data_IF_061986252967
#
_entry.id   IF_061986252967
#
_cell.length_a   1.000
_cell.length_b   1.000
_cell.length_c   1.000
_cell.angle_alpha   90.00
_cell.angle_beta   90.00
_cell.angle_gamma   90.00
#
_symmetry.space_group_name_H-M   'P 1'
#
loop_
_entity.id
_entity.type
_entity.pdbx_description
1 polymer ?
#
# COMPACT_ATOMS: atom_id res chain seq x y z
N UNK A 1 -0.86 -5.34 5.21
CA UNK A 1 -0.05 -4.92 6.13
C UNK A 1 2.01 -4.21 5.69
N UNK A 2 2.22 -3.63 6.40
CA UNK A 2 3.86 -3.02 6.59
C UNK A 2 4.62 -4.02 7.27
N UNK A 3 5.75 -4.14 6.45
CA UNK A 3 6.94 -5.06 7.15
C UNK A 3 7.97 -4.48 7.01
N UNK A 4 8.83 -4.79 7.71
CA UNK A 4 10.57 -4.66 7.42
C UNK A 4 11.42 -5.60 6.96
N UNK A 5 11.73 -5.65 6.34
CA UNK A 5 13.08 -6.20 5.55
C UNK A 5 14.51 -5.97 5.68
N UNK A 6 15.28 -7.25 6.24
CA UNK A 6 16.87 -6.33 6.31
C UNK A 6 17.15 -7.17 4.76
N UNK A 7 17.87 -6.47 4.31
CA UNK A 7 18.78 -6.91 3.10
C UNK A 7 19.82 -6.97 3.04
N UNK A 8 20.78 -7.28 2.32
CA UNK A 8 22.02 -7.58 1.58
C UNK A 8 22.45 -7.73 0.62
N UNK A 9 22.89 -6.61 -0.16
CA UNK A 9 23.27 -6.31 -1.75
C UNK A 9 24.41 -5.72 -1.82
N UNK A 10 25.55 -5.72 -3.09
CA UNK A 10 26.32 -5.03 -3.60
C UNK A 10 25.86 -3.98 -4.55
N UNK A 11 26.77 -2.93 -3.84
CA UNK A 11 26.82 -1.31 -4.33
C UNK A 11 27.23 -0.90 -5.18
N UNK A 12 27.04 -0.69 -6.69
CA UNK A 12 28.32 -0.38 -7.46
C UNK A 12 27.91 0.95 -7.24
N UNK A 13 29.15 1.94 -6.73
CA UNK A 13 29.16 3.74 -6.68
C UNK A 13 30.22 4.07 -7.71
N UNK A 14 29.55 4.64 -8.29
CA UNK A 14 30.20 5.08 -9.55
C UNK A 14 31.03 6.51 -9.47
N UNK A 15 32.18 6.18 -10.58
CA UNK A 15 33.36 7.18 -9.76
C UNK A 15 33.19 9.22 -10.04
N UNK A 16 32.34 9.25 -11.04
CA UNK A 16 31.53 10.59 -10.40
C UNK A 16 30.89 10.94 -9.25
N UNK A 17 30.43 9.84 -8.15
CA UNK A 17 30.48 9.91 -7.08
C UNK A 17 31.04 9.94 -5.80
N UNK A 18 32.55 9.91 -6.40
CA UNK A 18 33.58 9.95 -4.98
C UNK A 18 33.70 10.82 -4.47
N UNK A 19 33.51 11.78 -5.19
CA UNK A 19 33.67 13.13 -4.24
C UNK A 19 32.06 13.47 -3.01
N UNK A 20 31.22 12.10 -2.65
CA UNK A 20 30.38 12.28 -1.93
C UNK A 20 30.62 11.48 -0.47
N UNK A 21 29.91 11.59 0.24
CA UNK A 21 29.94 10.30 1.75
C UNK A 21 29.65 9.28 1.15
N UNK A 22 30.28 8.11 1.25
CA UNK A 22 29.97 6.97 0.80
C UNK A 22 28.29 6.17 1.19
N UNK A 23 28.20 6.76 2.71
CA UNK A 23 26.73 6.43 3.10
C UNK A 23 25.71 7.09 2.09
N UNK A 24 25.69 8.49 1.45
CA UNK A 24 24.88 9.17 1.02
C UNK A 24 24.73 8.31 -0.71
N UNK A 25 26.04 8.32 -0.97
CA UNK A 25 25.92 7.71 -2.33
C UNK A 25 25.11 6.47 -2.45
N UNK A 26 25.42 5.58 -1.19
CA UNK A 26 25.21 4.28 -1.33
C UNK A 26 23.07 3.94 -0.69
N UNK A 27 23.36 4.82 -0.22
CA UNK A 27 21.52 5.44 0.00
C UNK A 27 20.98 5.71 -0.92
N UNK A 28 21.70 7.02 -2.28
CA UNK A 28 20.95 7.12 -3.46
C UNK A 28 20.91 5.71 -4.26
N UNK A 29 21.75 5.25 -4.81
CA UNK A 29 22.24 3.96 -5.33
C UNK A 29 21.16 2.93 -5.16
N UNK A 30 20.72 2.76 -3.56
CA UNK A 30 20.03 1.85 -3.16
C UNK A 30 18.07 2.46 -3.02
N UNK A 31 18.05 3.71 -2.85
CA UNK A 31 16.86 4.14 -3.42
C UNK A 31 15.99 4.34 -4.66
N UNK A 32 17.39 4.89 -5.79
CA UNK A 32 17.04 4.53 -7.13
C UNK A 32 16.78 3.02 -7.30
N UNK A 33 17.05 2.22 -6.74
CA UNK A 33 17.21 0.61 -7.36
C UNK A 33 15.72 0.08 -6.83
N UNK A 34 15.47 0.16 -5.29
CA UNK A 34 14.66 -0.26 -4.06
C UNK A 34 13.23 0.03 -4.34
N UNK A 35 13.13 1.64 -4.06
CA UNK A 35 11.95 2.69 -4.20
C UNK A 35 11.17 2.34 -4.89
N UNK A 36 9.74 2.12 -4.34
CA UNK A 36 8.92 1.65 -5.82
C UNK A 36 9.05 0.23 -6.33
N UNK A 37 10.14 -0.69 -6.26
CA UNK A 37 9.71 -2.04 -6.49
C UNK A 37 8.83 -2.94 -6.04
N UNK A 38 8.83 -3.78 -6.74
CA UNK A 38 7.86 -4.66 -6.22
C UNK A 38 7.43 -6.10 -6.59
N UNK A 39 7.34 -6.73 -6.04
CA UNK A 39 7.98 -7.98 -5.18
C UNK A 39 6.52 -9.04 -5.16
N UNK A 40 6.50 -10.29 -5.11
CA UNK A 40 5.49 -11.05 -4.93
C UNK A 40 5.74 -11.14 -3.14
N UNK A 41 6.78 -11.45 -2.97
CA UNK A 41 7.36 -11.90 -1.66
C UNK A 41 7.47 -10.76 -0.45
N UNK A 42 8.22 -9.42 -0.80
CA UNK A 42 8.15 -8.58 -0.32
C UNK A 42 7.67 -7.66 -0.40
N UNK A 43 6.32 -7.35 -1.53
CA UNK A 43 5.30 -6.25 -1.76
C UNK A 43 6.17 -5.25 -2.49
N UNK A 44 5.57 -3.88 -1.84
CA UNK A 44 5.81 -3.01 -2.61
C UNK A 44 6.87 -2.55 -1.59
N UNK A 45 8.06 -1.83 -2.01
CA UNK A 45 9.22 -1.41 -1.39
C UNK A 45 9.03 0.30 -0.95
N UNK A 46 8.56 0.58 0.27
CA UNK A 46 8.44 2.29 0.26
C UNK A 46 9.43 2.77 0.40
N UNK A 47 10.64 2.47 1.22
CA UNK A 47 11.31 3.26 1.87
C UNK A 47 12.53 2.33 2.12
N UNK A 48 13.67 3.02 1.69
CA UNK A 48 15.37 2.61 2.16
C UNK A 48 15.67 3.01 3.38
N UNK A 49 16.22 1.86 4.62
CA UNK A 49 16.72 2.90 5.58
C UNK A 49 17.86 2.21 6.13
N UNK A 50 18.53 2.86 7.50
CA UNK A 50 19.73 2.15 7.81
C UNK A 50 20.79 1.71 7.20
N UNK A 51 21.15 2.15 6.32
CA UNK A 51 22.25 1.55 5.21
C UNK A 51 23.82 0.79 6.65
N UNK A 52 24.70 0.07 6.26
CA UNK A 52 25.31 -0.35 6.95
C UNK A 52 26.34 -0.98 5.88
N UNK A 53 27.53 0.16 5.78
CA UNK A 53 28.21 0.01 4.60
C UNK A 53 29.61 -0.91 5.14
N UNK A 54 30.22 -2.09 3.98
CA UNK A 54 31.15 -2.46 4.57
C UNK A 54 32.21 -1.44 4.21
N UNK A 55 32.98 -0.99 4.95
CA UNK A 55 33.90 0.08 4.65
C UNK A 55 34.97 -0.36 3.72
N UNK A 56 35.33 -2.00 3.41
CA UNK A 56 36.43 -1.86 2.24
C UNK A 56 35.68 -2.46 1.26
N UNK A 57 35.90 -1.82 0.22
CA UNK A 57 35.08 -1.98 -0.81
C UNK A 57 36.07 -2.97 -1.79
N UNK A 58 35.73 -3.28 -3.42
CA UNK A 58 36.76 -4.01 -3.94
C UNK A 58 36.50 -2.78 -5.55
N UNK A 59 37.15 -3.43 -6.47
CA UNK A 59 37.03 -2.73 -7.49
C UNK A 59 37.28 -3.79 -8.59
N UNK A 60 36.25 -4.19 -9.99
CA UNK A 60 36.20 -5.43 -10.57
C UNK A 60 37.47 -4.63 -12.03
N UNK A 61 38.05 -5.44 -12.75
CA UNK A 61 38.94 -5.65 -13.98
C UNK A 61 37.95 -4.87 -15.03
N UNK A 62 38.35 -3.49 -15.20
CA UNK A 62 37.62 -2.77 -16.32
C UNK A 62 36.08 -1.63 -16.28
N UNK A 63 36.07 -1.64 -14.65
CA UNK A 63 34.97 -1.34 -14.47
C UNK A 63 35.64 0.05 -13.16
N UNK A 64 35.76 1.30 -13.48
CA UNK A 64 36.50 1.93 -12.58
C UNK A 64 35.83 2.39 -11.00
N UNK A 65 33.99 1.98 -11.13
CA UNK A 65 33.59 2.14 -10.04
C UNK A 65 34.01 0.93 -8.36
N UNK A 66 33.89 1.48 -8.06
CA UNK A 66 33.78 0.59 -6.32
C UNK A 66 32.22 -0.10 -6.19
N UNK A 67 32.25 -1.27 -5.53
CA UNK A 67 31.92 -1.69 -5.10
C UNK A 67 31.56 -2.47 -3.64
N UNK A 68 30.71 -2.22 -2.74
CA UNK A 68 30.62 -2.26 -1.21
C UNK A 68 29.47 -3.31 -1.03
N UNK A 69 29.93 -4.05 0.09
CA UNK A 69 28.68 -4.92 0.66
C UNK A 69 27.77 -3.92 1.35
N UNK A 70 26.53 -4.06 1.68
CA UNK A 70 25.62 -3.16 2.31
C UNK A 70 24.43 -3.60 2.73
N UNK A 71 24.18 -3.75 4.03
CA UNK A 71 22.74 -3.99 4.97
C UNK A 71 22.25 -3.20 4.94
N UNK A 72 21.13 -3.30 4.59
CA UNK A 72 19.72 -2.34 4.73
C UNK A 72 18.65 -2.63 5.10
N UNK A 73 18.21 -1.61 5.57
CA UNK A 73 16.46 -2.09 5.78
C UNK A 73 15.69 -1.44 4.95
N UNK A 74 14.68 -2.31 4.66
CA UNK A 74 13.20 -1.89 3.41
C UNK A 74 11.87 -1.85 4.16
N UNK A 75 11.51 -0.78 4.33
CA UNK A 75 9.83 -0.68 4.73
C UNK A 75 9.13 -1.15 3.84
N UNK A 76 7.98 -2.14 3.57
CA UNK A 76 7.64 -2.50 2.60
C UNK A 76 6.28 -2.70 2.74
N UNK A 77 5.27 -2.49 1.91
CA UNK A 77 3.57 -3.01 1.96
C UNK A 77 3.74 -4.12 1.07
N UNK A 78 2.92 -5.15 2.15
CA UNK A 78 2.80 -6.43 1.17
C UNK A 78 0.83 -6.05 1.59
N UNK A 79 -0.10 -6.04 0.88
CA UNK A 79 -1.58 -6.24 0.53
C UNK A 79 -1.62 -7.69 0.81
N UNK A 80 -2.62 -8.67 1.92
CA UNK A 80 -2.59 -10.04 2.16
C UNK A 80 -4.54 -10.36 2.17
N UNK A 81 -4.17 -11.33 0.87
CA UNK A 81 -5.85 -11.93 1.00
C UNK A 81 -6.36 -12.03 2.36
N UNK A 82 -7.68 -11.91 2.37
CA UNK A 82 -8.79 -11.94 3.14
C UNK A 82 -7.54 -10.75 4.25
N UNK A 83 -7.01 -10.06 4.73
CA UNK A 83 -6.55 -8.57 5.63
C UNK A 83 -7.96 -7.96 5.63
N UNK A 84 -8.26 -7.39 6.89
CA UNK A 84 -8.73 -6.55 6.92
C UNK A 84 -8.51 -5.32 6.98
N UNK A 85 -8.46 -4.20 6.32
CA UNK A 85 -7.94 -2.82 6.52
C UNK A 85 -8.67 -1.84 6.65
N UNK A 86 -8.38 -0.46 7.45
CA UNK A 86 -9.59 0.49 6.98
C UNK A 86 -8.44 1.70 6.65
N UNK A 87 -9.37 2.66 5.57
CA UNK A 87 -9.26 3.18 4.65
C UNK A 87 -9.80 4.59 4.70
N UNK A 88 -9.41 5.60 4.04
CA UNK A 88 -10.06 6.41 4.09
C UNK A 88 -10.73 6.48 2.30
N UNK A 89 -12.34 7.02 2.40
CA UNK A 89 -12.57 7.01 0.34
C UNK A 89 -12.38 8.53 -0.01
N UNK A 90 -11.25 8.12 -1.20
CA UNK A 90 -10.50 9.19 -1.71
C UNK A 90 -11.90 9.48 -2.64
N UNK A 91 -12.81 8.27 -3.55
CA UNK A 91 -13.23 9.16 -4.74
C UNK A 91 -14.38 7.85 -4.62
N UNK A 92 -15.20 8.41 -4.86
CA UNK A 92 -16.80 8.02 -4.92
C UNK A 92 -17.66 7.87 -6.46
N UNK A 93 -17.75 6.62 -7.10
CA UNK A 93 -17.93 6.51 -8.23
C UNK A 93 -18.95 5.67 -8.61
N UNK A 94 -19.69 5.93 -9.95
CA UNK A 94 -21.14 4.55 -10.30
C UNK A 94 -20.47 2.90 -10.18
N UNK A 95 -18.95 2.67 -10.25
CA UNK A 95 -18.98 1.45 -10.20
C UNK A 95 -18.32 1.17 -8.74
N UNK A 96 -18.17 2.30 -7.97
CA UNK A 96 -18.17 1.82 -6.58
C UNK A 96 -17.16 3.02 -5.69
N UNK A 97 -16.46 2.58 -4.59
CA UNK A 97 -15.48 3.44 -3.88
C UNK A 97 -14.58 3.05 -3.90
N UNK A 98 -13.06 3.90 -4.19
CA UNK A 98 -11.94 4.15 -4.08
C UNK A 98 -11.21 4.57 -2.76
N UNK A 99 -10.83 3.66 -2.27
CA UNK A 99 -10.45 3.87 -0.68
C UNK A 99 -9.05 3.58 -0.31
N UNK A 100 -7.68 4.72 0.17
CA UNK A 100 -6.83 4.78 0.20
C UNK A 100 -6.40 3.97 1.26
N UNK A 101 -5.60 2.83 1.24
CA UNK A 101 -4.96 1.58 2.25
C UNK A 101 -3.45 2.07 2.36
N UNK A 102 -2.85 3.14 2.15
CA UNK A 102 -1.78 3.54 2.86
C UNK A 102 -0.96 3.80 1.34
N UNK A 103 0.07 3.00 0.63
CA UNK A 103 0.50 3.35 -0.20
C UNK A 103 -0.37 3.25 -1.77
N UNK A 104 -1.44 2.33 -1.53
CA UNK A 104 -2.15 1.40 -2.46
C UNK A 104 -3.43 2.02 -2.13
N UNK A 105 -4.10 2.02 -3.56
CA UNK A 105 -5.63 1.62 -3.60
C UNK A 105 -6.01 1.27 -3.73
N UNK A 106 -7.39 0.86 -2.62
CA UNK A 106 -8.17 -0.30 -3.35
C UNK A 106 -9.43 0.10 -3.61
N UNK A 107 -10.29 -0.31 -3.87
CA UNK A 107 -11.27 -0.51 -4.79
C UNK A 107 -12.67 -1.64 -4.59
N UNK A 108 -13.59 -0.86 -4.19
CA UNK A 108 -14.79 -1.77 -3.55
C UNK A 108 -15.98 -1.34 -4.82
N UNK A 109 -16.31 -2.70 -5.26
CA UNK A 109 -17.24 -2.58 -6.70
C UNK A 109 -18.42 -2.33 -5.43
N UNK A 110 -19.70 -1.45 -6.28
CA UNK A 110 -21.04 -1.36 -5.49
C UNK A 110 -21.76 -1.90 -5.09
N UNK A 111 -21.88 -3.09 -5.50
CA UNK A 111 -22.52 -4.30 -5.54
C UNK A 111 -21.85 -5.09 -3.98
N UNK A 112 -20.42 -4.63 -3.39
CA UNK A 112 -19.67 -5.16 -2.41
C UNK A 112 -19.69 -3.89 -1.23
N UNK A 113 -20.61 -2.72 -1.21
CA UNK A 113 -20.53 -2.29 -0.02
C UNK A 113 -21.35 -2.14 0.92
N UNK A 114 -22.73 -2.95 0.92
CA UNK A 114 -23.77 -3.41 1.84
C UNK A 114 -24.86 -4.48 1.16
N UNK A 115 -25.16 -5.35 2.03
CA UNK A 115 -26.54 -6.14 1.34
C UNK A 115 -27.20 -5.71 1.68
N UNK A 116 -27.43 -5.04 0.13
CA UNK A 116 -28.91 -4.31 0.20
C UNK A 116 -29.04 -3.37 -1.56
N UNK A 117 -29.98 -3.04 -1.68
CA UNK A 117 -29.45 -2.38 -2.59
C UNK A 117 -28.85 -0.49 -2.56
N UNK A 118 -27.75 -0.24 -3.66
CA UNK A 118 -27.21 0.64 -3.31
C UNK A 118 -27.03 1.38 -4.58
N UNK A 119 -27.37 2.33 -4.56
CA UNK A 119 -27.46 3.76 -5.71
C UNK A 119 -26.41 4.59 -5.52
N UNK A 120 -25.50 5.17 -6.96
CA UNK A 120 -24.96 6.34 -6.66
C UNK A 120 -25.55 7.65 -7.07
N UNK A 121 -25.32 8.60 -6.06
CA UNK A 121 -26.03 9.98 -6.00
C UNK A 121 -24.27 10.73 -6.74
N UNK A 122 -24.60 11.38 -8.51
CA UNK A 122 -23.81 12.03 -9.11
C UNK A 122 -23.54 13.27 -8.54
N UNK A 123 -25.01 14.16 -8.22
CA UNK A 123 -24.70 15.45 -7.41
C UNK A 123 -24.34 15.47 -6.31
N UNK A 124 -24.36 14.41 -5.15
CA UNK A 124 -23.49 14.83 -4.08
C UNK A 124 -21.86 14.00 -4.33
N UNK A 125 -22.12 12.97 -5.01
CA UNK A 125 -20.73 12.00 -5.37
C UNK A 125 -20.94 11.23 -4.12
N UNK A 126 -21.64 10.61 -3.65
CA UNK A 126 -22.29 9.73 -2.48
C UNK A 126 -22.59 8.51 -3.56
N UNK A 127 -22.45 7.66 -2.36
CA UNK A 127 -23.36 6.49 -1.88
C UNK A 127 -24.05 6.08 -1.17
N UNK A 128 -25.47 6.05 -1.90
CA UNK A 128 -26.76 5.73 -0.70
C UNK A 128 -27.23 4.62 -0.86
N UNK A 129 -27.81 3.77 0.71
CA UNK A 129 -28.08 2.59 0.67
C UNK A 129 -29.59 2.72 0.62
N UNK A 130 -30.18 1.97 -0.06
CA UNK A 130 -32.02 2.11 -0.32
C UNK A 130 -32.86 2.18 1.21
N UNK A 131 -32.55 1.08 1.76
CA UNK A 131 -33.17 0.53 2.84
C UNK A 131 -32.50 1.11 4.28
N UNK A 132 -31.60 1.37 4.58
CA UNK A 132 -30.95 1.62 5.55
C UNK A 132 -31.24 3.30 5.58
N UNK A 133 -30.70 3.93 4.40
CA UNK A 133 -30.55 5.25 4.33
C UNK A 133 -28.98 5.64 4.56
N UNK A 134 -28.39 4.73 4.59
CA UNK A 134 -26.78 4.88 4.77
C UNK A 134 -26.08 6.09 3.43
N UNK A 135 -25.10 6.64 4.31
CA UNK A 135 -24.67 7.28 2.77
C UNK A 135 -22.98 7.26 3.72
N UNK A 136 -22.44 7.11 2.22
CA UNK A 136 -20.73 7.23 2.23
C UNK A 136 -20.52 7.94 1.27
N UNK A 137 -19.49 9.31 1.23
CA UNK A 137 -18.99 9.63 0.30
C UNK A 137 -17.51 10.23 0.75
N UNK A 138 -17.16 10.88 -0.07
CA UNK A 138 -15.78 11.41 -0.20
C UNK A 138 -15.01 11.89 1.18
N UNK A 139 -14.09 11.13 1.37
CA UNK A 139 -13.30 11.33 3.06
C UNK A 139 -13.83 10.67 4.31
N UNK A 140 -15.01 9.61 4.51
CA UNK A 140 -15.23 9.30 4.95
C UNK A 140 -14.33 7.63 5.36
N UNK A 141 -14.30 7.28 6.43
CA UNK A 141 -13.21 6.16 7.26
C UNK A 141 -14.22 5.24 7.06
N UNK A 142 -13.67 4.21 6.26
CA UNK A 142 -14.03 2.59 5.64
C UNK A 142 -13.26 1.45 6.28
N UNK A 143 -14.06 0.69 6.88
CA UNK A 143 -13.37 -0.78 6.91
C UNK A 143 -13.64 -1.86 6.04
N UNK A 144 -12.84 -2.58 5.10
CA UNK A 144 -12.96 -3.60 4.47
C UNK A 144 -11.96 -4.35 4.59
N UNK A 145 -12.51 -5.32 3.66
CA UNK A 145 -11.42 -6.72 3.82
C UNK A 145 -11.06 -6.80 1.95
N UNK A 146 -9.74 -7.11 1.97
CA UNK A 146 -9.09 -7.55 0.66
C UNK A 146 -10.10 -9.17 0.21
N UNK A 147 -9.96 -9.35 -0.55
CA UNK A 147 -10.56 -10.47 -1.76
C UNK A 147 -9.60 -10.81 -2.59
N UNK A 148 -8.84 -10.02 -3.41
CA UNK A 148 -7.85 -10.03 -4.55
C UNK A 148 -7.08 -9.12 -4.88
N UNK A 149 -5.76 -9.28 -4.80
CA UNK A 149 -4.60 -8.49 -4.92
C UNK A 149 -4.14 -9.01 -5.94
N UNK A 150 -4.14 -7.78 -6.79
CA UNK A 150 -3.04 -8.21 -8.34
C UNK A 150 -1.91 -7.09 -8.18
N UNK A 151 -0.56 -7.15 -7.75
CA UNK A 151 0.70 -6.48 -7.76
C UNK A 151 0.86 -6.05 -9.13
N UNK A 152 0.25 -6.19 -10.65
CA UNK A 152 0.61 -5.87 -11.60
C UNK A 152 1.95 -6.34 -12.10
N UNK A 153 2.51 -6.10 -13.12
CA UNK A 153 3.59 -5.96 -14.26
C UNK A 153 4.54 -4.91 -13.55
N UNK A 154 5.75 -4.62 -14.26
CA UNK A 154 6.15 -3.28 -13.91
C UNK A 154 5.83 -2.01 -14.99
N UNK A 155 4.45 -2.78 -15.92
CA UNK A 155 3.82 -1.23 -16.42
C UNK A 155 2.41 -1.10 -16.18
N UNK A 156 2.29 -2.39 -14.99
CA UNK A 156 0.78 -1.95 -15.06
C UNK A 156 0.42 -1.80 -13.29
N UNK A 157 -0.86 -0.70 -12.45
CA UNK A 157 -0.34 -0.23 -11.66
C UNK A 157 -1.20 -1.64 -10.80
N UNK A 158 -0.61 -1.87 -9.37
CA UNK A 158 -1.31 -3.38 -8.54
C UNK A 158 -2.89 -2.22 -8.23
N UNK A 159 -3.73 -3.32 -8.36
CA UNK A 159 -4.79 -3.32 -8.10
C UNK A 159 -5.49 -4.59 -6.86
N UNK A 160 -6.25 -3.82 -5.82
CA UNK A 160 -6.52 -4.64 -4.42
C UNK A 160 -7.94 -4.50 -5.07
N UNK A 161 -8.67 -5.45 -4.94
CA UNK A 161 -10.05 -5.48 -4.53
C UNK A 161 -10.67 -5.91 -3.37
N UNK A 162 -11.80 -5.27 -2.89
CA UNK A 162 -12.31 -5.03 -1.62
C UNK A 162 -13.52 -5.21 -1.29
N UNK A 163 -14.04 -5.96 -0.19
CA UNK A 163 -15.90 -5.85 0.08
C UNK A 163 -15.48 -5.24 1.69
N UNK A 164 -17.11 -5.04 1.63
CA UNK A 164 -17.37 -4.55 3.10
C UNK A 164 -19.12 -4.81 3.30
N UNK A 165 -19.40 -6.02 2.30
CA UNK A 165 -20.88 -6.92 2.55
C UNK A 165 -20.49 -8.01 3.77
N UNK A 166 -19.65 -7.32 4.71
CA UNK A 166 -19.63 -8.97 5.60
C UNK A 166 -19.83 -8.31 6.96
N UNK A 167 -20.05 -8.83 8.60
CA UNK A 167 -20.28 -8.21 9.44
C UNK A 167 -19.11 -7.68 10.09
N UNK A 168 -19.57 -6.59 10.76
CA UNK A 168 -18.40 -5.95 11.08
C UNK A 168 -17.34 -4.91 9.99
N UNK A 169 -18.14 -5.13 9.08
CA UNK A 169 -17.11 -4.10 7.98
C UNK A 169 -18.02 -2.73 7.37
N UNK A 170 -17.71 -2.21 6.72
CA UNK A 170 -18.55 -0.77 6.26
C UNK A 170 -18.12 0.50 7.06
N UNK A 171 -18.20 1.43 6.68
CA UNK A 171 -18.03 2.84 7.15
C UNK A 171 -18.20 2.61 8.92
N UNK A 172 -16.95 3.21 9.38
CA UNK A 172 -16.68 3.20 11.14
C UNK A 172 -17.91 3.64 11.95
N UNK A 173 -18.54 4.48 11.35
CA UNK A 173 -19.83 5.00 12.85
C UNK A 173 -20.69 3.57 12.77
N UNK A 174 -20.89 3.17 11.29
CA UNK A 174 -21.77 1.83 11.20
C UNK A 174 -21.91 0.69 11.76
N UNK A 175 -20.09 0.68 12.16
CA UNK A 175 -19.99 -0.77 12.74
C UNK A 175 -20.18 -0.27 13.92
N UNK A 176 -19.48 0.83 15.03
CA UNK A 176 -19.81 1.38 15.98
C UNK A 176 -21.22 1.46 16.43
N UNK A 177 -22.61 1.52 15.95
CA UNK A 177 -23.91 1.45 15.78
C UNK A 177 -23.68 0.01 16.20
N UNK A 178 -23.92 -0.89 15.33
CA UNK A 178 -23.95 -2.17 14.96
C UNK A 178 -23.28 -3.18 16.62
N UNK A 179 -22.18 -2.60 17.06
CA UNK A 179 -21.15 -3.23 18.14
C UNK A 179 -22.17 -2.61 19.71
N UNK A 180 -22.64 -1.52 19.58
CA UNK A 180 -23.70 -0.52 20.61
C UNK A 180 -25.03 -1.47 20.96
N UNK A 181 -25.89 -2.15 19.40
CA UNK A 181 -27.44 -2.64 19.61
C UNK A 181 -26.45 -4.23 19.65
N UNK A 182 -25.18 -4.36 20.28
CA UNK A 182 -25.01 -6.20 20.51
C UNK A 182 -24.73 -6.21 21.96
N UNK A 183 -23.76 -5.11 22.56
CA UNK A 183 -23.69 -4.85 23.36
C UNK A 183 -24.81 -4.37 24.78
N UNK A 184 -25.90 -3.91 23.91
CA UNK A 184 -26.79 -3.66 24.94
C UNK A 184 -28.31 -4.56 24.94
N UNK A 185 -27.85 -6.13 24.61
CA UNK A 185 -28.56 -7.23 24.96
C UNK A 185 -27.94 -8.06 25.64
#
# INVERSE_FOLDING_TARGET
MFRIYKLRDVVRIDPSKFGMPPEEAVLEELRKRYEGYRDRNLGIVIMVRNPKIDPIGYIIFGDGASYHRVEFEVLTYVPTINEVVEGQVEQVNRAGLIVKIGPLEGFVHISQIADEEVSFDPVRGSVICKQTKRIITKGDVVRARITSVSLGGSQRAPRVVMTMRQPFLGKKEWIDEYIRRRRGS
#
